data_IF_370682686862
#
_entry.id   IF_370682686862
#
_cell.length_a   1.000
_cell.length_b   1.000
_cell.length_c   1.000
_cell.angle_alpha   90.00
_cell.angle_beta   90.00
_cell.angle_gamma   90.00
#
_symmetry.space_group_name_H-M   'P 1'
#
loop_
_entity.id
_entity.type
_entity.pdbx_description
1 polymer ?
#
# COMPACT_ATOMS: atom_id res chain seq x y z
N UNK A 1 19.59 -10.78 -11.83
CA UNK A 1 19.01 -11.66 -11.11
C UNK A 1 17.13 -11.61 -12.21
N UNK A 2 17.15 -13.32 -12.05
CA UNK A 2 16.17 -13.78 -12.93
C UNK A 2 14.92 -13.07 -12.03
N UNK A 3 14.06 -12.52 -12.85
CA UNK A 3 12.74 -12.17 -12.14
C UNK A 3 12.18 -12.71 -11.07
N UNK A 4 11.80 -14.58 -11.25
CA UNK A 4 11.41 -15.33 -9.96
C UNK A 4 12.18 -14.92 -8.85
N UNK A 5 13.59 -15.17 -8.93
CA UNK A 5 14.55 -15.29 -7.43
C UNK A 5 14.11 -13.88 -6.98
N UNK A 6 13.71 -12.51 -7.34
CA UNK A 6 13.44 -11.52 -6.63
C UNK A 6 11.97 -11.38 -6.39
N UNK A 7 11.13 -11.80 -6.77
CA UNK A 7 10.05 -12.84 -6.68
C UNK A 7 9.79 -13.37 -4.96
N UNK A 8 10.41 -14.24 -5.28
CA UNK A 8 10.63 -15.78 -4.32
C UNK A 8 11.17 -14.67 -2.95
N UNK A 9 12.18 -14.09 -3.08
CA UNK A 9 12.39 -13.12 -1.96
C UNK A 9 12.10 -12.14 -1.07
N UNK A 10 10.92 -11.61 -2.26
CA UNK A 10 10.25 -10.65 -1.41
C UNK A 10 8.77 -11.10 -0.79
N UNK A 11 8.90 -11.81 -1.28
CA UNK A 11 7.26 -13.38 -0.54
C UNK A 11 8.18 -13.44 1.04
N UNK A 12 9.64 -13.99 1.02
CA UNK A 12 10.52 -14.05 1.58
C UNK A 12 10.32 -13.17 3.01
N UNK A 13 10.69 -12.36 2.33
CA UNK A 13 10.89 -10.65 3.18
C UNK A 13 9.79 -10.43 3.73
N UNK A 14 8.27 -10.82 3.14
CA UNK A 14 7.18 -10.41 3.80
C UNK A 14 6.46 -11.15 4.54
N UNK A 15 6.90 -12.56 4.59
CA UNK A 15 6.69 -13.67 5.33
C UNK A 15 7.56 -13.50 6.84
N UNK A 16 8.76 -13.10 6.68
CA UNK A 16 9.94 -12.74 7.67
C UNK A 16 9.02 -11.04 8.08
N UNK A 17 8.29 -10.57 8.28
CA UNK A 17 7.73 -8.97 8.22
C UNK A 17 6.67 -9.38 8.95
N UNK A 18 5.92 -10.21 8.94
CA UNK A 18 4.77 -10.77 9.43
C UNK A 18 4.81 -11.97 10.79
N UNK A 19 5.98 -12.47 10.74
CA UNK A 19 6.62 -13.20 11.85
C UNK A 19 7.17 -12.26 12.65
N UNK A 20 7.63 -11.09 12.09
CA UNK A 20 8.23 -10.14 12.83
C UNK A 20 7.30 -9.47 13.94
N UNK A 21 6.44 -8.82 13.42
CA UNK A 21 4.85 -8.62 13.87
C UNK A 21 3.96 -9.29 15.15
N UNK A 22 4.37 -10.84 14.57
CA UNK A 22 3.60 -11.81 15.64
C UNK A 22 4.92 -12.18 16.70
N UNK A 23 5.81 -12.14 16.49
CA UNK A 23 7.54 -11.99 17.30
C UNK A 23 6.94 -11.05 18.56
N UNK A 24 6.61 -9.82 17.76
CA UNK A 24 6.93 -8.36 18.91
C UNK A 24 5.47 -7.93 19.13
N UNK A 25 4.29 -8.78 18.78
CA UNK A 25 3.29 -8.93 19.30
C UNK A 25 2.94 -9.17 21.03
N UNK A 26 3.43 -9.74 21.52
CA UNK A 26 3.24 -10.01 23.37
C UNK A 26 3.30 -8.84 24.03
N UNK A 27 4.42 -8.32 23.60
CA UNK A 27 5.16 -7.20 24.20
C UNK A 27 4.12 -5.57 23.62
N UNK A 28 3.49 -6.01 22.55
CA UNK A 28 2.54 -4.42 22.56
C UNK A 28 1.19 -5.18 23.34
N UNK A 29 0.81 -5.94 23.35
CA UNK A 29 -0.36 -7.16 24.29
C UNK A 29 0.00 -6.96 25.77
N UNK A 30 1.34 -7.04 26.34
CA UNK A 30 1.48 -6.34 27.66
C UNK A 30 0.97 -5.06 28.10
N UNK A 31 0.91 -4.25 26.78
CA UNK A 31 0.58 -2.73 27.03
C UNK A 31 -0.23 -1.82 26.68
N UNK A 32 -1.02 -2.60 25.57
CA UNK A 32 -2.24 -2.82 25.01
C UNK A 32 -3.26 -3.91 24.97
N UNK A 33 -4.37 -4.05 25.59
CA UNK A 33 -4.86 -5.29 25.51
C UNK A 33 -5.41 -5.68 23.90
N UNK A 34 -5.52 -6.56 23.48
CA UNK A 34 -5.67 -7.32 22.56
C UNK A 34 -7.04 -6.37 21.70
N UNK A 35 -7.43 -6.31 20.56
CA UNK A 35 -8.61 -5.82 20.48
C UNK A 35 -9.95 -6.99 20.54
N UNK A 36 -11.33 -6.66 20.96
CA UNK A 36 -12.47 -7.40 20.43
C UNK A 36 -13.01 -8.19 19.60
N UNK A 37 -12.78 -9.06 19.24
CA UNK A 37 -12.74 -10.02 17.71
C UNK A 37 -14.14 -9.01 16.84
N UNK A 38 -14.72 -8.20 17.71
CA UNK A 38 -16.17 -8.05 17.16
C UNK A 38 -16.92 -6.57 17.10
N UNK A 39 -15.96 -5.75 17.64
CA UNK A 39 -15.54 -3.84 16.83
C UNK A 39 -14.99 -3.69 16.07
N UNK A 40 -15.81 -3.30 15.22
CA UNK A 40 -15.00 -2.37 14.35
C UNK A 40 -14.70 -0.80 14.03
N UNK A 41 -14.65 0.35 13.51
CA UNK A 41 -14.02 0.99 13.74
C UNK A 41 -14.46 2.30 14.49
N UNK A 42 -15.81 2.00 15.26
CA UNK A 42 -16.14 2.46 16.27
C UNK A 42 -15.25 2.07 17.70
N UNK A 43 -14.20 1.15 17.41
CA UNK A 43 -12.93 0.92 18.66
C UNK A 43 -11.73 1.82 18.37
N UNK A 44 -11.66 2.20 17.15
CA UNK A 44 -9.93 3.50 17.52
C UNK A 44 -11.07 4.39 17.87
N UNK A 45 -12.49 4.97 18.00
CA UNK A 45 -12.64 6.24 18.34
C UNK A 45 -12.57 6.14 19.96
N UNK A 46 -12.58 4.85 20.56
CA UNK A 46 -12.45 5.37 22.28
C UNK A 46 -11.16 5.73 23.01
N UNK A 47 -10.00 5.57 21.71
CA UNK A 47 -8.81 6.69 21.79
C UNK A 47 -8.96 7.98 22.06
N UNK A 48 -10.59 8.42 20.96
CA UNK A 48 -10.94 9.81 21.19
C UNK A 48 -11.91 10.51 21.83
N UNK A 49 -12.45 9.90 22.77
CA UNK A 49 -13.64 9.94 24.09
C UNK A 49 -12.83 10.36 25.15
N UNK A 50 -13.62 11.77 25.59
CA UNK A 50 -12.95 11.98 26.88
C UNK A 50 -13.59 11.04 27.72
N UNK A 51 -12.82 9.79 28.34
CA UNK A 51 -12.85 9.19 29.66
C UNK A 51 -11.57 9.66 30.31
N UNK A 52 -12.22 9.41 31.50
CA UNK A 52 -11.30 9.75 32.58
C UNK A 52 -10.19 9.07 32.43
N UNK A 53 -9.91 7.55 31.96
CA UNK A 53 -9.29 6.36 31.99
C UNK A 53 -8.87 6.27 30.80
N UNK A 54 -8.80 6.80 29.48
CA UNK A 54 -7.82 6.37 28.31
C UNK A 54 -6.54 7.07 28.74
N UNK A 55 -5.85 6.95 29.40
CA UNK A 55 -3.94 7.03 29.39
C UNK A 55 -3.75 6.33 27.98
N UNK A 56 -3.48 7.53 26.65
CA UNK A 56 -2.39 6.54 26.18
C UNK A 56 -1.06 6.45 26.82
N UNK A 57 -0.12 4.96 27.44
CA UNK A 57 1.07 5.00 27.58
C UNK A 57 2.06 4.53 26.63
N UNK A 58 2.93 5.63 26.18
CA UNK A 58 4.35 5.58 25.82
C UNK A 58 5.00 4.16 26.25
N UNK A 59 5.25 2.98 25.94
CA UNK A 59 6.04 2.04 26.88
C UNK A 59 7.95 2.19 26.56
N UNK A 60 8.23 3.30 25.55
CA UNK A 60 9.04 3.93 25.72
C UNK A 60 9.83 4.56 26.45
N UNK A 61 8.88 5.80 26.43
CA UNK A 61 9.02 6.92 27.78
C UNK A 61 8.43 6.85 28.54
N UNK A 62 7.78 5.94 29.50
CA UNK A 62 6.84 5.68 30.38
C UNK A 62 5.94 6.22 30.50
N UNK A 63 5.66 7.87 29.99
CA UNK A 63 4.59 8.57 30.45
C UNK A 63 3.48 8.34 29.90
N UNK A 64 2.49 8.49 30.82
CA UNK A 64 0.88 7.89 30.67
C UNK A 64 0.44 9.41 30.16
N UNK A 65 -0.28 9.19 29.03
CA UNK A 65 -0.77 10.99 28.66
C UNK A 65 -2.66 10.74 28.61
N UNK A 66 -2.96 11.79 29.50
CA UNK A 66 -4.36 11.26 29.65
C UNK A 66 -4.96 11.87 28.31
N UNK A 67 -4.58 11.69 27.16
CA UNK A 67 -5.11 12.20 25.66
C UNK A 67 -4.52 12.02 24.77
N UNK A 68 -5.01 11.31 23.27
CA UNK A 68 -3.71 11.35 22.48
C UNK A 68 -3.23 12.27 21.80
N UNK A 69 -1.53 12.22 22.54
CA UNK A 69 -1.05 13.60 21.72
C UNK A 69 -1.10 13.51 20.71
N UNK A 70 -1.04 14.48 20.04
CA UNK A 70 -1.20 15.07 18.58
C UNK A 70 0.43 15.00 18.09
N UNK A 71 0.96 14.57 18.59
CA UNK A 71 2.48 14.15 18.58
C UNK A 71 2.30 12.60 17.46
N UNK A 72 1.58 11.69 18.10
CA UNK A 72 1.47 10.71 17.95
C UNK A 72 0.75 10.69 16.70
N UNK A 73 0.00 11.37 16.55
CA UNK A 73 -1.43 11.83 14.89
C UNK A 73 -0.33 12.24 14.29
N UNK A 74 -0.27 13.64 14.20
CA UNK A 74 1.08 13.93 13.32
C UNK A 74 2.25 13.13 12.88
N UNK A 75 2.63 12.40 13.92
CA UNK A 75 3.55 10.60 13.44
C UNK A 75 3.27 10.28 12.15
N UNK A 76 1.99 9.55 12.36
CA UNK A 76 1.41 8.68 11.56
C UNK A 76 1.12 9.46 10.12
N UNK A 77 0.19 10.64 9.94
CA UNK A 77 0.14 11.32 9.11
C UNK A 77 1.47 11.69 8.67
N UNK A 78 2.50 12.23 9.04
CA UNK A 78 3.94 12.68 8.58
C UNK A 78 4.54 11.35 8.00
N UNK A 79 4.37 10.13 8.26
CA UNK A 79 4.74 8.88 7.33
C UNK A 79 4.33 8.62 6.32
N UNK A 80 3.09 9.02 6.01
CA UNK A 80 2.03 8.43 5.28
C UNK A 80 2.05 9.32 4.12
N UNK A 81 2.35 10.97 4.47
CA UNK A 81 2.28 11.49 3.72
C UNK A 81 3.98 11.85 2.75
N UNK A 82 4.96 10.91 3.38
CA UNK A 82 5.94 11.07 2.71
C UNK A 82 6.13 9.61 2.08
N UNK A 83 5.24 8.61 2.63
CA UNK A 83 5.34 7.57 1.36
C UNK A 83 4.28 7.37 0.03
N UNK A 84 3.59 8.20 0.51
CA UNK A 84 2.72 8.78 -0.91
C UNK A 84 3.42 9.39 -1.63
N UNK A 85 4.22 10.43 -1.41
CA UNK A 85 5.16 11.51 -1.56
C UNK A 85 6.71 10.54 -2.72
N UNK A 86 6.53 9.80 -1.92
CA UNK A 86 7.91 8.68 -2.51
C UNK A 86 7.03 7.71 -3.96
N UNK A 87 5.92 7.27 -3.21
CA UNK A 87 5.38 6.34 -4.26
C UNK A 87 5.01 7.32 -5.47
N UNK A 88 3.70 8.04 -5.10
CA UNK A 88 3.67 9.20 -6.40
C UNK A 88 4.87 9.79 -7.06
N UNK A 89 5.89 9.74 -6.42
CA UNK A 89 7.49 10.30 -7.10
C UNK A 89 8.05 8.97 -7.98
N UNK A 90 7.75 7.71 -7.32
CA UNK A 90 8.00 6.79 -8.60
C UNK A 90 7.27 6.70 -9.73
N UNK A 91 6.32 7.04 -9.72
CA UNK A 91 5.08 6.77 -10.63
C UNK A 91 5.62 7.96 -11.68
N UNK A 92 5.70 9.38 -11.16
CA UNK A 92 6.08 10.25 -11.93
C UNK A 92 7.67 10.05 -13.17
N UNK A 93 8.53 9.40 -11.86
CA UNK A 93 10.01 8.86 -12.44
C UNK A 93 9.47 8.25 -13.73
N UNK A 94 8.71 7.08 -13.19
CA UNK A 94 8.82 5.96 -14.08
C UNK A 94 7.76 6.48 -15.30
N UNK A 95 7.18 6.97 -15.38
CA UNK A 95 6.56 8.44 -16.85
C UNK A 95 7.79 8.91 -17.29
N UNK A 96 7.98 9.74 -16.93
CA UNK A 96 9.16 10.91 -17.60
C UNK A 96 10.35 9.38 -18.16
N UNK A 97 10.38 8.70 -17.67
CA UNK A 97 11.46 7.77 -17.93
C UNK A 97 11.35 7.25 -19.14
N UNK A 98 10.37 6.77 -19.70
CA UNK A 98 9.20 5.76 -20.59
C UNK A 98 9.17 7.35 -21.50
N UNK A 99 8.64 8.22 -21.19
CA UNK A 99 8.38 9.09 -22.41
C UNK A 99 9.57 9.59 -23.27
N UNK A 100 11.02 9.50 -22.02
CA UNK A 100 11.93 9.67 -22.98
C UNK A 100 12.92 8.30 -23.90
N UNK A 101 12.26 7.83 -23.25
CA UNK A 101 12.66 6.21 -24.17
C UNK A 101 11.94 5.36 -25.57
N UNK A 102 10.33 6.43 -25.50
CA UNK A 102 9.87 5.72 -26.80
C UNK A 102 10.29 6.62 -27.83
N UNK A 103 11.49 7.60 -28.01
CA UNK A 103 12.21 8.25 -28.76
C UNK A 103 13.07 7.03 -29.89
N UNK A 104 13.65 6.18 -29.40
CA UNK A 104 14.96 5.55 -29.91
C UNK A 104 14.59 3.64 -30.08
N UNK A 105 14.40 3.88 -31.88
CA UNK A 105 14.18 2.34 -32.20
C UNK A 105 13.41 1.24 -31.44
N UNK A 106 11.78 1.23 -31.45
CA UNK A 106 11.21 0.18 -31.34
C UNK A 106 11.58 -0.78 -32.90
N UNK A 107 11.84 -1.92 -32.62
CA UNK A 107 11.37 -3.29 -33.74
C UNK A 107 9.99 -3.03 -34.35
N UNK A 108 9.93 -3.62 -35.48
CA UNK A 108 8.99 -3.19 -36.03
C UNK A 108 7.93 -4.83 -35.54
N UNK A 109 6.54 -4.87 -35.91
CA UNK A 109 5.74 -5.78 -35.12
C UNK A 109 6.10 -6.98 -35.23
N UNK A 110 6.86 -7.49 -35.76
CA UNK A 110 7.60 -8.79 -35.66
C UNK A 110 7.91 -9.94 -34.62
N UNK A 111 8.33 -8.93 -33.35
CA UNK A 111 8.24 -9.38 -32.11
C UNK A 111 7.51 -8.71 -30.80
N UNK A 112 7.22 -9.89 -29.88
CA UNK A 112 6.18 -9.51 -28.94
C UNK A 112 7.06 -8.54 -27.87
N UNK A 113 7.79 -8.35 -28.43
CA UNK A 113 8.49 -6.83 -26.80
C UNK A 113 7.97 -5.71 -26.63
N UNK A 114 7.30 -5.56 -25.90
CA UNK A 114 6.77 -4.43 -25.23
C UNK A 114 7.69 -3.16 -25.54
N UNK A 115 7.63 -1.96 -26.42
CA UNK A 115 8.53 -1.27 -25.86
C UNK A 115 8.75 -0.58 -24.98
N UNK A 116 9.57 -0.55 -23.95
CA UNK A 116 9.38 0.17 -22.48
C UNK A 116 9.52 -0.90 -21.77
N UNK A 117 9.42 -2.04 -21.47
CA UNK A 117 9.25 -2.85 -20.93
C UNK A 117 10.42 -3.75 -20.51
N UNK A 118 11.50 -3.99 -19.39
CA UNK A 118 12.47 -4.77 -18.79
C UNK A 118 12.37 -6.12 -18.59
N UNK A 119 12.82 -7.13 -19.13
CA UNK A 119 13.06 -8.04 -18.35
C UNK A 119 13.86 -7.81 -17.16
N UNK A 120 14.76 -7.12 -17.03
CA UNK A 120 15.85 -6.91 -15.82
C UNK A 120 15.36 -6.18 -14.76
N UNK A 121 15.40 -6.36 -13.56
CA UNK A 121 15.15 -4.81 -12.41
C UNK A 121 16.13 -3.56 -13.12
N UNK A 122 15.62 -2.44 -13.58
CA UNK A 122 16.56 -1.62 -13.59
C UNK A 122 16.72 -0.65 -11.61
N UNK A 123 17.29 0.44 -11.68
CA UNK A 123 17.59 1.18 -10.71
C UNK A 123 16.75 1.98 -9.55
N UNK A 124 15.54 1.85 -10.47
CA UNK A 124 14.28 2.47 -10.18
C UNK A 124 13.31 1.34 -9.07
N UNK A 125 13.98 0.21 -9.39
CA UNK A 125 13.24 -0.71 -8.98
C UNK A 125 13.39 -1.01 -7.82
N UNK A 126 15.13 -0.89 -7.67
CA UNK A 126 15.64 -1.26 -6.60
C UNK A 126 15.29 -0.02 -5.59
N UNK A 127 15.19 1.16 -5.88
CA UNK A 127 14.81 2.25 -4.91
C UNK A 127 13.58 1.93 -4.27
N UNK A 128 12.69 1.34 -5.53
CA UNK A 128 11.08 1.31 -4.89
C UNK A 128 10.81 0.23 -3.89
N UNK A 129 11.76 -0.70 -4.04
CA UNK A 129 11.71 -1.72 -3.25
C UNK A 129 12.51 -1.36 -1.56
N UNK A 130 13.81 -0.39 -1.82
CA UNK A 130 14.20 -0.39 -0.68
C UNK A 130 13.35 0.41 -0.08
N UNK A 131 12.98 1.52 -0.53
CA UNK A 131 11.86 2.72 0.07
C UNK A 131 10.78 2.07 1.06
N UNK A 132 10.41 1.08 0.29
CA UNK A 132 9.09 0.24 0.38
C UNK A 132 9.69 -0.29 2.15
N UNK A 133 10.60 -0.99 1.68
CA UNK A 133 11.30 -1.54 3.16
C UNK A 133 11.35 -0.76 3.95
N UNK A 134 11.89 0.35 4.35
CA UNK A 134 12.75 1.60 4.83
C UNK A 134 11.19 1.88 5.57
N UNK A 135 9.60 2.42 4.56
CA UNK A 135 8.78 2.48 5.45
C UNK A 135 8.05 1.23 6.08
N UNK A 136 8.23 0.66 5.65
CA UNK A 136 7.48 -0.66 6.52
C UNK A 136 8.06 -1.10 7.73
N UNK A 137 9.40 -0.86 7.77
CA UNK A 137 10.52 -0.84 9.37
C UNK A 137 9.92 0.13 10.01
N UNK A 138 9.82 1.74 9.35
CA UNK A 138 9.30 2.73 10.03
C UNK A 138 7.73 2.32 10.29
N UNK A 139 7.33 1.62 10.01
CA UNK A 139 5.16 1.13 10.16
C UNK A 139 5.39 0.30 11.85
N UNK A 140 6.63 -0.36 11.75
CA UNK A 140 6.68 -1.11 13.15
C UNK A 140 7.65 -0.30 14.01
N UNK A 141 8.30 0.68 14.03
CA UNK A 141 8.62 1.41 14.76
C UNK A 141 7.71 2.34 15.32
N UNK A 142 6.69 3.26 14.35
CA UNK A 142 5.77 4.43 14.73
C UNK A 142 4.76 3.50 15.65
N UNK A 143 4.18 2.05 15.05
CA UNK A 143 3.34 1.21 15.96
C UNK A 143 3.98 0.84 17.47
N UNK A 144 4.95 0.56 17.24
CA UNK A 144 5.94 0.31 19.01
C UNK A 144 5.78 1.02 19.92
N UNK A 145 6.19 2.67 19.03
CA UNK A 145 6.66 3.31 20.31
C UNK A 145 5.23 4.43 20.48
N UNK A 146 4.12 4.32 19.27
CA UNK A 146 2.90 5.72 19.88
C UNK A 146 1.64 4.42 19.82
N UNK A 147 1.41 3.33 19.33
CA UNK A 147 0.25 2.71 19.00
C UNK A 147 -0.77 3.10 18.34
N UNK A 148 -0.49 3.76 17.31
CA UNK A 148 -1.51 4.56 16.77
C UNK A 148 -1.26 4.34 14.66
N UNK A 149 -2.13 4.74 13.92
CA UNK A 149 -2.52 4.75 12.79
C UNK A 149 -3.35 5.90 12.67
N UNK A 150 -3.80 5.50 11.00
CA UNK A 150 -4.80 6.58 10.70
C UNK A 150 -6.18 6.73 10.82
N UNK A 151 -6.56 5.69 11.37
CA UNK A 151 -7.90 5.16 12.11
C UNK A 151 -8.85 5.96 12.80
N UNK A 152 -8.07 6.32 13.91
CA UNK A 152 -9.03 7.47 15.02
C UNK A 152 -9.26 8.98 14.50
N UNK A 153 -8.42 8.94 13.48
CA UNK A 153 -8.54 10.31 12.76
C UNK A 153 -9.68 10.61 11.41
N UNK A 154 -10.06 9.48 10.82
CA UNK A 154 -10.65 8.89 9.36
C UNK A 154 -11.58 7.60 10.12
N UNK A 155 -12.53 7.89 9.09
CA UNK A 155 -13.80 6.74 8.96
C UNK A 155 -13.26 5.00 8.62
N UNK A 156 -13.76 4.29 8.55
CA UNK A 156 -13.95 3.03 8.02
C UNK A 156 -14.32 2.98 6.72
N UNK A 157 -15.50 4.41 6.28
CA UNK A 157 -15.55 4.53 4.86
C UNK A 157 -14.60 4.67 3.46
N UNK A 158 -13.77 5.42 4.59
CA UNK A 158 -12.48 5.98 3.08
C UNK A 158 -11.68 4.61 2.91
N UNK A 159 -11.06 3.80 3.44
CA UNK A 159 -10.42 2.35 2.92
C UNK A 159 -11.42 1.70 2.51
N UNK A 160 -12.88 1.50 2.77
CA UNK A 160 -13.57 1.03 1.93
C UNK A 160 -14.36 1.61 0.14
N UNK A 161 -13.74 2.96 0.28
CA UNK A 161 -14.23 4.01 -0.45
C UNK A 161 -13.17 3.77 -1.56
N UNK A 162 -11.81 3.78 -0.78
CA UNK A 162 -10.37 3.56 -1.61
C UNK A 162 -10.52 2.05 -2.35
N UNK A 163 -10.47 0.75 -1.50
CA UNK A 163 -10.71 -0.64 -2.26
C UNK A 163 -11.69 -0.12 -3.44
N UNK A 164 -12.95 0.28 -3.11
CA UNK A 164 -13.88 0.32 -4.26
C UNK A 164 -13.33 0.88 -5.75
N UNK A 165 -12.54 2.25 -5.36
CA UNK A 165 -12.31 3.38 -6.45
C UNK A 165 -11.26 1.89 -7.43
N UNK A 166 -10.51 1.48 -6.58
CA UNK A 166 -9.56 0.48 -7.19
C UNK A 166 -10.18 -0.42 -7.70
N UNK A 167 -10.74 -1.24 -7.36
CA UNK A 167 -11.68 -2.35 -8.19
C UNK A 167 -12.25 -1.57 -9.15
N UNK A 168 -13.26 -0.59 -9.22
CA UNK A 168 -14.03 -0.14 -10.33
C UNK A 168 -12.77 0.51 -11.24
N UNK A 169 -11.93 1.16 -10.64
CA UNK A 169 -10.73 1.30 -12.02
C UNK A 169 -9.91 0.22 -12.60
N UNK A 170 -9.97 -0.46 -11.95
CA UNK A 170 -9.32 -2.36 -12.51
C UNK A 170 -10.69 -2.81 -13.43
N UNK A 171 -11.42 -2.76 -13.24
CA UNK A 171 -12.79 -3.51 -14.18
C UNK A 171 -12.96 -2.91 -15.42
N UNK A 172 -12.92 -1.01 -15.23
CA UNK A 172 -12.77 -0.23 -16.75
C UNK A 172 -11.38 -0.55 -17.36
N UNK A 173 -9.86 -0.66 -16.52
CA UNK A 173 -8.91 -1.24 -17.45
C UNK A 173 -9.48 -2.13 -18.18
N UNK A 174 -10.18 -3.39 -17.72
CA UNK A 174 -9.86 -5.04 -18.23
C UNK A 174 -11.01 -4.41 -19.39
N UNK A 175 -12.55 -3.84 -19.27
CA UNK A 175 -13.29 -3.83 -19.94
C UNK A 175 -13.17 -4.02 -21.60
N UNK A 176 -12.37 -2.86 -22.00
CA UNK A 176 -11.69 -3.41 -23.57
C UNK A 176 -11.65 -4.25 -24.17
N UNK A 177 -10.72 -5.69 -22.79
CA UNK A 177 -10.19 -6.71 -23.44
C UNK A 177 -11.17 -8.40 -22.99
N UNK A 178 -11.99 -7.54 -22.00
CA UNK A 178 -12.58 -9.02 -21.36
C UNK A 178 -14.29 -8.79 -21.08
N UNK A 179 -14.55 -7.86 -21.40
CA UNK A 179 -15.94 -7.18 -21.01
C UNK A 179 -16.23 -7.09 -19.35
N UNK A 180 -17.19 -6.31 -19.10
CA UNK A 180 -17.68 -6.22 -17.98
C UNK A 180 -18.69 -6.77 -17.20
N UNK A 181 -19.59 -7.38 -17.83
CA UNK A 181 -20.58 -8.68 -17.80
C UNK A 181 -21.11 -9.56 -18.46
N UNK A 182 -20.63 -10.59 -17.67
CA UNK A 182 -20.48 -12.19 -18.63
C UNK A 182 -19.47 -11.77 -20.17
N UNK A 183 -18.44 -10.62 -19.98
CA UNK A 183 -17.44 -10.81 -21.80
C UNK A 183 -18.43 -10.32 -22.51
N UNK A 184 -20.06 -9.57 -22.00
CA UNK A 184 -20.12 -8.43 -23.19
C UNK A 184 -19.63 -6.80 -22.46
N UNK A 185 -18.64 -5.85 -23.60
CA UNK A 185 -18.22 -4.95 -23.38
C UNK A 185 -19.41 -4.01 -24.08
N UNK A 186 -19.35 -2.67 -23.52
CA UNK A 186 -20.09 -1.63 -23.68
C UNK A 186 -19.12 -0.24 -23.95
N UNK A 187 -18.76 -0.55 -25.31
CA UNK A 187 -17.78 0.59 -25.88
C UNK A 187 -18.56 1.54 -26.30
N UNK A 188 -18.82 2.34 -25.22
CA UNK A 188 -19.64 3.56 -25.37
C UNK A 188 -18.35 4.87 -25.79
N UNK A 189 -18.53 5.85 -26.43
CA UNK A 189 -17.74 7.22 -26.70
C UNK A 189 -16.86 7.66 -25.37
N UNK A 190 -17.80 7.54 -24.03
CA UNK A 190 -17.84 7.55 -22.58
C UNK A 190 -17.24 6.79 -22.07
N UNK A 191 -17.63 5.54 -22.39
CA UNK A 191 -16.78 4.51 -21.00
C UNK A 191 -14.81 4.39 -21.92
N UNK A 192 -14.68 5.04 -23.35
CA UNK A 192 -13.53 5.10 -24.01
C UNK A 192 -12.82 6.52 -23.31
N UNK A 193 -13.89 7.17 -23.24
CA UNK A 193 -12.87 8.49 -22.62
C UNK A 193 -12.28 8.19 -21.06
N UNK A 194 -13.12 7.61 -20.44
CA UNK A 194 -13.15 7.23 -19.17
C UNK A 194 -11.84 6.02 -19.00
N UNK A 195 -12.46 4.98 -19.96
CA UNK A 195 -11.01 3.36 -19.53
C UNK A 195 -9.90 4.81 -20.15
N UNK A 196 -9.67 5.41 -20.90
CA UNK A 196 -8.13 6.33 -21.09
C UNK A 196 -8.03 7.36 -20.16
N UNK A 197 -8.69 7.97 -19.13
CA UNK A 197 -8.64 8.56 -18.40
C UNK A 197 -7.71 7.36 -16.89
N UNK A 198 -8.99 6.50 -16.74
CA UNK A 198 -8.05 5.61 -15.86
C UNK A 198 -6.72 5.10 -16.02
N UNK A 199 -6.67 4.52 -17.38
CA UNK A 199 -5.18 4.22 -17.54
C UNK A 199 -3.81 4.93 -17.26
N UNK A 200 -4.16 6.89 -17.29
CA UNK A 200 -3.33 7.38 -17.57
C UNK A 200 -3.10 7.47 -15.74
N UNK A 201 -4.05 7.29 -14.84
CA UNK A 201 -4.44 7.95 -13.64
C UNK A 201 -4.40 6.76 -12.60
N UNK A 202 -4.27 5.73 -12.88
CA UNK A 202 -4.09 4.80 -11.97
C UNK A 202 -3.18 4.76 -10.90
N UNK A 203 -1.92 4.37 -11.57
CA UNK A 203 -0.77 4.21 -11.06
C UNK A 203 -0.91 5.77 -9.66
N UNK A 204 -1.16 6.66 -9.70
CA UNK A 204 -1.97 7.65 -8.78
C UNK A 204 -3.26 6.90 -7.63
N UNK A 205 -3.83 6.45 -7.98
CA UNK A 205 -5.12 6.50 -7.58
C UNK A 205 -4.74 4.87 -7.18
N UNK A 206 -3.80 3.70 -6.88
CA UNK A 206 -3.23 2.61 -6.71
C UNK A 206 -2.41 3.11 -5.40
N UNK A 207 -1.50 4.03 -6.16
CA UNK A 207 -0.22 4.18 -4.77
C UNK A 207 -1.18 5.18 -3.50
N UNK A 208 -2.17 5.87 -3.97
CA UNK A 208 -3.02 6.59 -2.60
C UNK A 208 -3.32 5.36 -1.56
N UNK A 209 -4.38 4.39 -2.62
CA UNK A 209 -4.94 2.99 -1.84
C UNK A 209 -4.38 2.36 -1.11
N UNK A 210 -3.37 2.01 -1.55
CA UNK A 210 -2.09 0.98 -1.02
C UNK A 210 -1.82 1.26 0.09
N UNK A 211 -1.22 2.71 -0.09
CA UNK A 211 -0.27 3.25 0.96
C UNK A 211 -1.29 3.47 2.35
N UNK A 212 -2.83 4.45 1.43
CA UNK A 212 -3.25 4.85 2.91
C UNK A 212 -3.83 3.60 3.96
N UNK A 213 -4.16 2.38 2.66
CA UNK A 213 -4.40 1.10 3.64
C UNK A 213 -3.55 0.40 4.54
N UNK A 214 -2.44 0.72 3.98
CA UNK A 214 -1.22 0.31 4.97
C UNK A 214 -0.95 1.32 5.72
N UNK A 215 -1.16 2.66 5.91
CA UNK A 215 -0.86 3.59 7.33
C UNK A 215 -2.10 3.68 8.43
N UNK A 216 -3.13 3.08 7.71
CA UNK A 216 -4.74 2.96 8.18
C UNK A 216 -4.60 2.15 9.76
N UNK A 217 -4.05 1.31 10.15
CA UNK A 217 -4.55 0.27 11.28
C UNK A 217 -3.03 -0.12 11.77
N UNK A 218 -2.59 0.22 13.24
CA UNK A 218 -1.45 -0.12 13.90
C UNK A 218 -1.50 -1.14 13.51
N UNK A 219 0.34 -2.00 13.79
CA UNK A 219 0.42 -3.08 13.20
C UNK A 219 0.24 -3.87 14.25
N UNK A 220 -0.76 -4.89 14.35
CA UNK A 220 -1.17 -5.67 15.12
C UNK A 220 -0.93 -6.96 14.85
N UNK A 221 -0.85 -8.33 15.71
CA UNK A 221 -1.16 -9.59 15.59
C UNK A 221 -2.47 -10.44 15.04
N UNK A 222 -3.39 -9.71 15.63
CA UNK A 222 -4.65 -9.93 14.84
C UNK A 222 -4.84 -11.06 13.64
N UNK A 223 -5.57 -11.77 13.46
CA UNK A 223 -5.41 -12.75 11.99
C UNK A 223 -6.16 -12.05 11.34
N UNK A 224 -6.92 -10.75 11.42
CA UNK A 224 -7.79 -10.37 10.19
C UNK A 224 -6.28 -8.86 10.07
N UNK A 225 -5.65 -9.05 10.87
CA UNK A 225 -4.48 -7.31 10.47
C UNK A 225 -3.75 -7.87 9.61
N UNK A 226 -2.58 -9.67 10.35
CA UNK A 226 -2.09 -10.32 9.49
C UNK A 226 -2.45 -10.36 7.82
N UNK A 227 -3.72 -10.85 7.69
CA UNK A 227 -3.83 -11.22 6.54
C UNK A 227 -4.10 -9.82 5.80
N UNK A 228 -4.45 -8.82 6.29
CA UNK A 228 -4.46 -7.26 5.38
C UNK A 228 -3.43 -6.80 5.58
N UNK A 229 -2.21 -6.81 5.84
CA UNK A 229 -0.64 -6.78 5.90
C UNK A 229 0.31 -7.93 5.25
N UNK A 230 -0.66 -8.37 4.69
CA UNK A 230 0.14 -9.75 3.83
C UNK A 230 -0.31 -9.24 2.47
N UNK A 231 -1.69 -9.22 1.98
CA UNK A 231 -2.24 -8.48 0.97
C UNK A 231 -1.32 -7.26 0.82
N UNK A 232 -1.27 -5.65 1.20
CA UNK A 232 -0.68 -4.59 1.02
C UNK A 232 0.64 -4.68 0.75
N UNK A 233 0.93 -5.44 1.83
CA UNK A 233 2.87 -5.92 1.21
C UNK A 233 2.87 -6.21 -0.19
N UNK A 234 1.67 -7.53 -0.77
CA UNK A 234 2.30 -8.07 -1.94
C UNK A 234 2.17 -6.91 -2.95
N UNK A 235 0.80 -6.02 -2.41
CA UNK A 235 0.71 -4.36 -3.41
C UNK A 235 1.75 -3.98 -3.58
N UNK A 236 2.50 -3.25 -2.74
CA UNK A 236 3.88 -3.04 -2.43
C UNK A 236 5.27 -3.36 -3.07
N UNK A 237 4.93 -4.56 -3.05
CA UNK A 237 6.23 -5.36 -4.14
C UNK A 237 5.22 -5.43 -5.39
N UNK A 238 4.47 -5.62 -5.70
CA UNK A 238 4.17 -5.75 -7.05
C UNK A 238 4.11 -4.02 -7.57
N UNK A 239 3.85 -2.97 -7.02
CA UNK A 239 4.41 -1.53 -7.33
C UNK A 239 5.54 -1.18 -6.89
N UNK A 240 6.48 -1.90 -6.76
CA UNK A 240 8.05 -1.83 -6.65
C UNK A 240 8.97 -2.45 -7.93
N UNK A 241 7.70 -3.10 -9.00
CA UNK A 241 8.36 -3.98 -9.85
C UNK A 241 7.58 -3.09 -11.22
N UNK A 242 8.01 -1.50 -11.17
CA UNK A 242 7.57 -1.01 -12.47
C UNK A 242 7.62 -1.15 -13.63
N UNK A 243 7.08 -1.34 -15.07
CA UNK A 243 7.84 -1.94 -15.79
C UNK A 243 8.94 -2.72 -16.32
N UNK A 244 8.56 -3.88 -15.17
CA UNK A 244 9.07 -5.11 -15.87
C UNK A 244 8.05 -5.92 -16.10
N UNK A 245 8.42 -7.18 -17.42
CA UNK A 245 7.45 -8.04 -18.13
C UNK A 245 8.51 -9.22 -17.72
N UNK A 246 7.54 -10.41 -17.93
CA UNK A 246 7.88 -11.40 -17.35
C UNK A 246 7.84 -11.92 -18.88
N UNK A 247 8.94 -12.79 -19.46
CA UNK A 247 9.28 -13.22 -21.26
C UNK A 247 8.65 -14.67 -21.22
N UNK A 248 8.41 -15.09 -20.25
CA UNK A 248 7.59 -16.41 -20.29
C UNK A 248 6.49 -16.75 -21.39
N UNK A 249 6.01 -16.30 -22.53
CA UNK A 249 4.97 -16.36 -23.15
C UNK A 249 5.58 -17.50 -24.94
#
# INVERSE_FOLDING_TARGET
MHSNSVQILLICCTICFLLIIRLLAPRLRKVFPPLPIWRGVLWYRWKSLPSPQARAFSPFTGITFPHRLKVCAKSAWICFTLHLIFMTSMVVWSQYKHSSSESHNCPQPSSPHWCGWSTHLDVTNYIAILGNIIFVILRILQTHIWYDGLAPDVSETYPMVAVFLVLTAALLMQETERGIFFGFSFQSDTMVVLTNIVRRSHGYLFAWAVVFTFWYHPTEAGIEHLSGFFIVLMFLIQASLISTQNTSR
#
